data_IF_515827962350
#
_entry.id   IF_515827962350
#
_cell.length_a   1.000
_cell.length_b   1.000
_cell.length_c   1.000
_cell.angle_alpha   90.00
_cell.angle_beta   90.00
_cell.angle_gamma   90.00
#
_symmetry.space_group_name_H-M   'P 1'
#
loop_
_entity.id
_entity.type
_entity.pdbx_description
1 polymer ?
#
# COMPACT_ATOMS: atom_id res chain seq x y z
N UNK A 1 53.94 43.04 -29.27
CA UNK A 1 54.04 41.93 -30.27
C UNK A 1 53.28 41.28 -29.22
N UNK A 2 52.19 41.15 -28.90
CA UNK A 2 51.75 40.18 -27.56
C UNK A 2 50.98 39.05 -28.20
N UNK A 3 51.08 37.61 -28.74
CA UNK A 3 49.95 37.16 -29.26
C UNK A 3 49.11 36.98 -28.33
N UNK A 4 47.72 36.90 -28.60
CA UNK A 4 46.80 36.83 -27.91
C UNK A 4 46.42 35.33 -28.08
N UNK A 5 46.51 34.63 -27.05
CA UNK A 5 46.10 32.77 -27.23
C UNK A 5 44.58 32.71 -27.34
N UNK A 6 43.76 32.54 -28.41
CA UNK A 6 42.34 32.50 -28.06
C UNK A 6 42.15 30.77 -27.45
N UNK A 7 42.58 30.57 -26.52
CA UNK A 7 41.88 29.04 -26.14
C UNK A 7 40.65 28.94 -25.77
N UNK A 8 40.35 28.42 -27.16
CA UNK A 8 38.85 28.65 -27.90
C UNK A 8 38.71 26.77 -26.81
N UNK A 9 38.35 27.09 -25.67
CA UNK A 9 37.30 25.92 -24.51
C UNK A 9 36.29 25.43 -25.36
N UNK A 10 36.60 23.97 -25.84
CA UNK A 10 35.07 23.09 -26.12
C UNK A 10 33.94 23.58 -25.85
N UNK A 11 32.85 23.43 -26.38
CA UNK A 11 31.71 24.11 -26.09
C UNK A 11 30.92 23.03 -24.98
N UNK A 12 31.14 23.61 -23.65
CA UNK A 12 30.42 22.69 -22.61
C UNK A 12 29.20 22.32 -22.62
N UNK A 13 28.38 22.76 -23.58
CA UNK A 13 26.74 22.04 -24.29
C UNK A 13 26.62 20.44 -24.68
N UNK A 14 27.60 20.55 -25.30
CA UNK A 14 27.82 18.59 -25.44
C UNK A 14 27.79 17.46 -24.34
N UNK A 15 28.51 18.06 -23.64
CA UNK A 15 29.37 17.70 -22.11
C UNK A 15 28.17 17.38 -21.73
N UNK A 16 27.63 18.53 -20.78
CA UNK A 16 26.55 18.79 -20.11
C UNK A 16 25.15 18.25 -20.71
N UNK A 17 24.77 18.30 -21.70
CA UNK A 17 23.37 17.65 -22.68
C UNK A 17 24.36 15.75 -22.59
N UNK A 18 25.08 15.32 -22.79
CA UNK A 18 25.49 14.32 -22.48
C UNK A 18 25.12 13.83 -21.13
N UNK A 19 25.83 14.45 -20.25
CA UNK A 19 25.60 13.87 -18.83
C UNK A 19 24.20 14.15 -18.18
N UNK A 20 23.23 15.22 -18.70
CA UNK A 20 21.22 15.21 -18.64
C UNK A 20 20.90 13.79 -19.05
N UNK A 21 21.20 13.86 -20.22
CA UNK A 21 20.16 12.52 -20.66
C UNK A 21 20.69 11.19 -20.43
N UNK A 22 22.11 10.63 -19.86
CA UNK A 22 22.59 9.52 -19.30
C UNK A 22 21.98 9.51 -17.35
N UNK A 23 21.86 10.98 -17.20
CA UNK A 23 21.14 10.96 -15.51
C UNK A 23 19.56 10.40 -15.45
N UNK A 24 19.08 11.18 -16.37
CA UNK A 24 17.32 11.07 -16.95
C UNK A 24 16.73 9.47 -17.08
N UNK A 25 17.76 8.44 -17.46
CA UNK A 25 17.63 7.18 -18.71
C UNK A 25 17.83 6.70 -17.39
N UNK A 26 19.29 6.91 -16.50
CA UNK A 26 19.57 6.21 -14.88
C UNK A 26 17.95 6.07 -14.28
N UNK A 27 17.46 7.40 -14.20
CA UNK A 27 16.88 7.74 -13.28
C UNK A 27 15.76 7.17 -13.49
N UNK A 28 14.75 6.52 -14.51
CA UNK A 28 13.66 5.72 -15.58
C UNK A 28 13.78 5.00 -15.36
N UNK A 29 14.84 4.09 -15.14
CA UNK A 29 14.87 2.88 -15.04
C UNK A 29 15.05 2.15 -13.59
N UNK A 30 15.81 3.03 -12.80
CA UNK A 30 15.64 3.08 -11.44
C UNK A 30 14.03 3.42 -10.42
N UNK A 31 13.01 3.98 -10.99
CA UNK A 31 11.75 3.81 -11.55
C UNK A 31 11.01 2.65 -11.79
N UNK A 32 11.33 2.46 -12.87
CA UNK A 32 10.92 1.11 -13.27
C UNK A 32 10.60 0.14 -12.37
N UNK A 33 11.73 -0.11 -11.91
CA UNK A 33 12.53 -1.28 -11.21
C UNK A 33 11.43 -1.61 -9.47
N UNK A 34 11.75 -0.05 -9.23
CA UNK A 34 11.46 0.20 -7.92
C UNK A 34 9.54 -0.13 -7.68
N UNK A 35 9.19 0.13 -8.97
CA UNK A 35 7.29 -0.02 -8.97
C UNK A 35 7.17 -1.42 -9.23
N UNK A 36 7.87 -2.08 -10.15
CA UNK A 36 7.85 -3.38 -10.31
C UNK A 36 8.27 -4.13 -8.94
N UNK A 37 9.47 -3.99 -8.29
CA UNK A 37 9.92 -4.81 -6.93
C UNK A 37 8.69 -4.79 -6.06
N UNK A 38 8.04 -3.42 -5.16
CA UNK A 38 7.31 -3.20 -4.87
C UNK A 38 5.50 -3.95 -4.81
N UNK A 39 5.53 -4.01 -6.28
CA UNK A 39 4.36 -4.51 -6.95
C UNK A 39 4.35 -6.09 -6.39
N UNK A 40 5.38 -6.89 -6.47
CA UNK A 40 5.94 -8.33 -6.78
C UNK A 40 5.99 -8.56 -5.06
N UNK A 41 6.44 -7.83 -3.99
CA UNK A 41 6.76 -7.43 -2.59
C UNK A 41 5.02 -8.00 -2.57
N UNK A 42 3.88 -6.63 -2.59
CA UNK A 42 2.77 -6.69 -2.43
C UNK A 42 1.73 -8.04 -2.50
N UNK A 43 1.73 -8.42 -3.78
CA UNK A 43 1.90 -9.57 -4.30
C UNK A 43 1.75 -11.13 -4.05
N UNK A 44 3.49 -11.11 -3.46
CA UNK A 44 3.66 -12.24 -3.12
C UNK A 44 2.95 -12.39 -1.52
N UNK A 45 3.18 -11.46 -1.05
CA UNK A 45 2.51 -11.73 0.51
C UNK A 45 1.22 -11.65 0.85
N UNK A 46 0.16 -10.86 -0.14
CA UNK A 46 -1.00 -11.11 -0.32
C UNK A 46 -0.98 -12.70 -0.95
N UNK A 47 -0.61 -13.40 -1.92
CA UNK A 47 -0.38 -14.37 -2.29
C UNK A 47 -0.26 -15.37 -1.29
N UNK A 48 0.67 -15.54 -0.02
CA UNK A 48 0.82 -16.11 0.51
C UNK A 48 -0.10 -16.12 1.82
N UNK A 49 -0.86 -15.02 2.02
CA UNK A 49 -1.63 -14.90 2.80
C UNK A 49 -3.46 -15.64 2.26
N UNK A 50 -3.37 -15.60 0.98
CA UNK A 50 -4.71 -16.35 0.41
C UNK A 50 -4.40 -17.93 0.59
N UNK A 51 -3.20 -17.87 0.46
CA UNK A 51 -3.17 -19.38 1.09
C UNK A 51 -3.46 -19.99 1.95
N UNK A 52 -3.20 -19.17 2.89
CA UNK A 52 -3.25 -19.22 4.67
C UNK A 52 -4.74 -19.08 4.60
N UNK A 53 -5.40 -18.16 4.18
CA UNK A 53 -6.80 -18.12 4.45
C UNK A 53 -7.53 -19.40 3.61
N UNK A 54 -6.88 -19.93 2.07
CA UNK A 54 -7.72 -21.09 1.98
C UNK A 54 -7.59 -22.37 2.30
N UNK A 55 -6.42 -22.63 2.88
CA UNK A 55 -6.30 -23.77 3.58
C UNK A 55 -6.60 -24.18 5.21
N UNK A 56 -6.93 -23.00 5.85
CA UNK A 56 -7.17 -22.35 7.20
C UNK A 56 -8.43 -21.67 7.88
N UNK A 57 -8.90 -21.68 9.03
CA UNK A 57 -9.71 -21.47 9.57
C UNK A 57 -9.94 -19.95 9.55
N UNK A 58 -10.89 -19.26 8.41
CA UNK A 58 -10.95 -18.14 8.42
C UNK A 58 -12.04 -17.13 9.00
N UNK A 59 -12.04 -16.76 9.88
CA UNK A 59 -13.21 -15.45 11.12
C UNK A 59 -13.59 -14.41 10.21
N UNK A 60 -13.43 -14.41 9.19
CA UNK A 60 -14.02 -13.32 8.32
C UNK A 60 -14.93 -13.26 7.16
N UNK A 61 -14.81 -12.33 6.14
CA UNK A 61 -15.67 -12.33 4.89
C UNK A 61 -14.96 -13.23 3.93
N UNK A 62 -14.99 -14.20 3.57
CA UNK A 62 -14.10 -14.74 2.32
C UNK A 62 -14.11 -14.59 1.16
N UNK A 63 -15.51 -14.26 0.66
CA UNK A 63 -15.91 -13.52 -0.56
C UNK A 63 -15.30 -12.22 -0.94
N UNK A 64 -15.00 -11.61 -0.22
CA UNK A 64 -14.55 -10.36 0.14
C UNK A 64 -13.27 -10.01 0.16
N UNK A 65 -12.32 -10.89 0.83
CA UNK A 65 -10.96 -11.09 1.04
C UNK A 65 -10.16 -11.71 -0.16
N UNK A 66 -10.93 -12.29 -0.75
CA UNK A 66 -10.73 -12.71 -2.12
C UNK A 66 -10.51 -11.84 -2.91
N UNK A 67 -11.87 -11.38 -3.30
CA UNK A 67 -11.93 -10.06 -4.17
C UNK A 67 -11.10 -8.96 -4.15
N UNK A 68 -10.49 -8.71 -2.64
CA UNK A 68 -9.28 -8.17 -2.48
C UNK A 68 -7.90 -8.70 -3.05
N UNK A 69 -7.66 -10.21 -2.97
CA UNK A 69 -6.31 -10.65 -3.45
C UNK A 69 -6.05 -10.61 -4.74
N UNK A 70 -7.62 -11.15 -5.35
CA UNK A 70 -7.71 -11.02 -7.07
C UNK A 70 -7.06 -9.21 -8.13
N UNK A 71 -8.19 -8.18 -7.19
CA UNK A 71 -7.50 -7.03 -7.77
C UNK A 71 -6.02 -6.80 -7.42
N UNK A 72 -5.11 -7.11 -6.47
CA UNK A 72 -3.78 -6.99 -6.35
C UNK A 72 -3.19 -8.10 -7.51
N UNK A 73 -3.44 -9.07 -7.43
CA UNK A 73 -2.86 -9.82 -8.79
C UNK A 73 -3.23 -9.52 -10.38
N UNK A 74 -4.48 -9.14 -10.52
CA UNK A 74 -4.68 -8.59 -11.79
C UNK A 74 -3.82 -6.73 -11.63
N UNK A 75 -3.68 -5.96 -10.56
CA UNK A 75 -2.99 -5.06 -10.66
C UNK A 75 -1.57 -5.25 -11.21
N UNK A 76 -1.04 -6.53 -10.30
CA UNK A 76 0.28 -6.83 -10.55
C UNK A 76 0.36 -7.72 -12.36
N UNK A 77 -0.68 -8.52 -12.78
CA UNK A 77 -0.60 -8.50 -14.07
C UNK A 77 -0.37 -7.20 -14.84
N UNK A 78 -1.20 -6.09 -14.68
CA UNK A 78 -1.08 -4.83 -15.59
C UNK A 78 0.29 -4.51 -15.49
N UNK A 79 1.20 -4.30 -14.52
CA UNK A 79 2.36 -4.19 -14.03
C UNK A 79 3.16 -4.40 -15.50
N UNK A 80 2.49 -6.03 -15.77
CA UNK A 80 3.55 -6.62 -16.56
C UNK A 80 3.59 -6.06 -17.99
N UNK A 81 2.09 -6.42 -18.25
CA UNK A 81 1.78 -6.01 -19.77
C UNK A 81 1.17 -4.80 -20.09
N UNK A 82 1.33 -3.79 -19.52
CA UNK A 82 1.38 -2.57 -19.62
C UNK A 82 2.88 -1.52 -20.30
N UNK A 83 2.69 -1.26 -21.27
CA UNK A 83 4.49 -0.55 -21.43
C UNK A 83 4.36 1.36 -20.78
N UNK A 84 4.38 1.13 -19.80
CA UNK A 84 4.34 1.95 -18.88
C UNK A 84 5.32 3.23 -19.39
N UNK A 85 6.49 3.03 -19.76
CA UNK A 85 7.39 3.60 -20.47
C UNK A 85 6.93 4.94 -21.58
N UNK A 86 5.49 4.74 -22.11
CA UNK A 86 4.75 5.40 -23.04
C UNK A 86 3.78 6.59 -22.75
N UNK A 87 3.31 5.94 -21.05
CA UNK A 87 2.43 6.63 -20.45
C UNK A 87 3.14 7.85 -19.52
N UNK A 88 2.35 9.29 -19.31
CA UNK A 88 2.67 9.75 -18.44
C UNK A 88 2.62 9.86 -17.01
N UNK A 89 3.51 10.29 -16.42
CA UNK A 89 4.36 9.56 -15.09
C UNK A 89 3.01 9.56 -14.35
N UNK A 90 2.31 9.76 -13.98
CA UNK A 90 0.98 10.00 -13.30
C UNK A 90 0.22 9.05 -13.71
N UNK A 91 -0.09 8.41 -14.93
CA UNK A 91 -0.71 7.09 -14.63
C UNK A 91 0.26 5.82 -13.88
N UNK A 92 1.11 5.78 -13.59
CA UNK A 92 2.02 4.78 -12.64
C UNK A 92 1.70 4.83 -11.02
N UNK A 93 1.23 6.11 -10.63
CA UNK A 93 0.66 6.17 -9.12
C UNK A 93 -0.54 5.87 -9.35
N UNK A 94 -1.53 4.99 -10.24
CA UNK A 94 -2.94 4.59 -10.14
C UNK A 94 -2.33 3.02 -9.72
N UNK A 95 -1.34 2.25 -9.85
CA UNK A 95 -1.15 1.40 -9.32
C UNK A 95 -1.40 0.76 -7.96
N UNK A 96 -0.11 1.88 -7.60
CA UNK A 96 -0.37 1.92 -5.67
C UNK A 96 -1.97 2.65 -5.47
N UNK A 97 -2.63 3.36 -6.18
CA UNK A 97 -3.94 3.45 -5.56
C UNK A 97 -4.97 2.98 -5.71
N UNK A 98 -4.71 2.05 -7.08
CA UNK A 98 -5.65 1.17 -6.66
C UNK A 98 -5.18 -0.35 -5.95
N UNK A 99 -4.28 -0.46 -5.72
CA UNK A 99 -3.39 -1.37 -4.40
C UNK A 99 -4.60 -0.91 -2.98
N UNK A 100 -4.44 0.32 -2.94
CA UNK A 100 -4.65 0.91 -1.34
C UNK A 100 -6.27 0.39 -1.36
N UNK A 101 -7.49 0.57 -2.95
CA UNK A 101 -8.69 -0.08 -2.85
C UNK A 101 -8.65 -1.71 -2.18
N UNK A 102 -7.62 -2.69 -2.91
CA UNK A 102 -7.39 -3.85 -2.88
C UNK A 102 -7.38 -4.06 -1.36
N UNK A 103 -6.51 -3.42 -0.78
CA UNK A 103 -5.54 -3.62 0.87
C UNK A 103 -7.48 -3.13 1.64
N UNK A 104 -7.94 -2.45 1.33
CA UNK A 104 -9.31 -1.85 2.17
C UNK A 104 -10.15 -2.97 2.19
N UNK A 105 -10.73 -3.35 1.39
CA UNK A 105 -11.41 -4.93 0.76
C UNK A 105 -11.06 -5.62 1.73
N UNK A 106 -9.56 -6.27 1.77
CA UNK A 106 -8.93 -7.34 2.60
C UNK A 106 -9.29 -6.77 4.06
N UNK A 107 -9.35 -5.93 4.43
CA UNK A 107 -9.41 -5.35 5.82
C UNK A 107 -10.83 -5.44 6.36
N UNK A 108 -11.47 -4.71 5.15
CA UNK A 108 -12.70 -5.00 5.49
C UNK A 108 -13.49 -6.30 5.64
N UNK A 109 -13.06 -7.28 5.17
CA UNK A 109 -13.29 -8.87 5.90
C UNK A 109 -13.08 -9.20 6.58
N UNK A 110 -11.70 -8.33 7.35
CA UNK A 110 -11.32 -9.30 8.77
C UNK A 110 -10.67 -7.59 9.45
N UNK A 111 -11.46 -6.66 9.46
CA UNK A 111 -11.22 -5.17 10.66
C UNK A 111 -10.29 -5.14 11.84
N UNK A 112 -10.39 -5.91 12.47
CA UNK A 112 -8.83 -6.53 13.42
C UNK A 112 -7.69 -7.24 12.96
N UNK A 113 -7.69 -7.92 11.86
CA UNK A 113 -6.70 -8.07 11.36
C UNK A 113 -5.38 -7.41 11.18
N UNK A 114 -4.29 -7.92 11.32
CA UNK A 114 -2.54 -7.08 11.26
C UNK A 114 -2.54 -6.83 9.80
N UNK A 115 -3.52 -6.83 9.14
CA UNK A 115 -3.75 -6.78 7.52
C UNK A 115 -3.43 -4.88 6.98
N UNK A 116 -3.88 -4.47 7.75
CA UNK A 116 -3.05 -2.64 7.93
C UNK A 116 -1.65 -2.94 7.58
N UNK A 117 -0.75 -3.91 7.94
CA UNK A 117 0.54 -3.55 8.10
C UNK A 117 1.05 -3.41 6.00
N UNK A 118 -0.05 -3.61 5.24
CA UNK A 118 0.39 -4.18 4.45
C UNK A 118 0.08 -2.38 2.98
N UNK A 119 -0.03 -1.45 4.07
CA UNK A 119 -0.37 -0.26 3.66
C UNK A 119 1.46 0.56 3.09
N UNK A 120 2.08 -0.41 3.62
CA UNK A 120 3.82 0.32 3.42
C UNK A 120 3.44 0.13 2.18
N UNK A 121 3.67 -1.34 1.37
CA UNK A 121 3.97 -1.37 0.18
C UNK A 121 3.25 0.05 -1.09
N UNK A 122 2.31 0.88 -0.96
CA UNK A 122 1.64 1.61 -1.83
C UNK A 122 2.44 2.80 -1.42
N UNK A 123 2.07 3.02 -0.36
CA UNK A 123 3.11 4.26 0.53
C UNK A 123 4.16 4.38 -0.16
N UNK A 124 5.42 3.11 0.15
CA UNK A 124 6.85 3.14 -0.27
C UNK A 124 6.86 3.16 -1.40
N UNK A 125 6.24 3.08 -2.17
CA UNK A 125 5.66 3.79 -3.82
C UNK A 125 5.52 4.84 -4.40
N UNK A 126 4.35 5.36 -3.55
CA UNK A 126 4.35 6.45 -3.86
C UNK A 126 5.33 7.75 -3.79
N UNK A 127 5.53 7.46 -2.36
CA UNK A 127 6.60 7.98 -1.59
C UNK A 127 8.33 8.25 -2.52
N UNK A 128 8.21 6.74 -2.84
CA UNK A 128 9.67 6.96 -4.21
C UNK A 128 9.65 7.26 -5.20
N UNK A 129 8.65 7.39 -6.01
CA UNK A 129 8.15 7.50 -7.30
C UNK A 129 7.90 9.36 -7.19
N UNK A 130 7.39 9.67 -6.16
CA UNK A 130 6.28 11.35 -5.99
C UNK A 130 7.37 12.20 -4.91
N UNK A 131 8.40 11.72 -4.67
CA UNK A 131 8.40 12.50 -3.65
C UNK A 131 7.52 12.74 -2.23
N UNK A 132 7.60 14.22 -1.81
CA UNK A 132 6.96 14.35 -0.72
C UNK A 132 5.43 14.56 -1.14
N UNK A 133 4.78 14.53 -2.27
CA UNK A 133 3.65 14.65 -2.69
C UNK A 133 3.04 13.28 -2.35
N UNK A 134 3.91 12.09 -3.00
CA UNK A 134 3.48 11.11 -3.25
C UNK A 134 3.11 10.44 -1.92
N UNK A 135 4.07 11.03 -0.74
CA UNK A 135 3.95 10.83 0.96
C UNK A 135 2.53 11.26 1.27
N UNK A 136 2.39 12.50 0.39
CA UNK A 136 1.07 13.50 1.85
C UNK A 136 -0.21 12.68 0.75
N UNK A 137 -0.20 12.78 -0.22
CA UNK A 137 -1.13 11.98 -1.36
C UNK A 137 -1.19 10.34 -0.22
N UNK A 138 -0.53 9.82 -0.30
CA UNK A 138 -1.08 8.39 0.31
C UNK A 138 -0.93 8.12 1.90
N UNK A 139 -0.95 9.15 2.85
CA UNK A 139 -1.52 9.46 4.35
C UNK A 139 -2.91 10.10 3.93
N UNK A 140 -2.51 10.92 2.92
CA UNK A 140 -4.37 11.84 2.63
C UNK A 140 -5.13 10.28 2.62
N UNK A 141 -5.04 9.68 1.69
CA UNK A 141 -5.69 8.78 0.85
C UNK A 141 -5.94 7.31 1.82
N UNK A 142 -4.87 7.13 2.74
CA UNK A 142 -5.30 6.20 3.85
C UNK A 142 -6.36 6.72 5.12
N UNK A 143 -5.84 8.01 5.25
CA UNK A 143 -6.79 8.65 6.21
C UNK A 143 -8.50 8.35 5.69
N UNK A 144 -8.69 8.67 4.42
CA UNK A 144 -9.92 8.71 3.91
C UNK A 144 -10.73 7.77 4.01
N UNK A 145 -9.63 6.70 3.29
CA UNK A 145 -10.50 4.98 3.90
C UNK A 145 -10.53 4.46 4.81
N UNK A 146 -9.39 4.82 6.31
CA UNK A 146 -9.87 4.60 7.16
C UNK A 146 -10.96 4.85 7.93
N UNK A 147 -11.55 6.16 7.78
CA UNK A 147 -13.01 6.95 7.64
C UNK A 147 -13.72 6.01 7.12
N UNK A 148 -13.92 5.35 6.22
CA UNK A 148 -14.74 4.73 5.79
C UNK A 148 -14.89 3.34 6.88
N UNK A 149 -13.77 2.65 7.27
CA UNK A 149 -13.60 1.45 8.17
C UNK A 149 -14.13 1.76 9.44
N UNK A 150 -13.66 3.11 10.36
CA UNK A 150 -14.03 3.12 11.67
C UNK A 150 -15.12 2.77 12.16
N UNK A 151 -16.34 2.94 11.24
CA UNK A 151 -17.64 2.89 11.77
C UNK A 151 -18.16 1.61 11.72
N UNK A 152 -17.48 0.88 10.73
CA UNK A 152 -17.83 -0.60 10.52
C UNK A 152 -17.28 -1.61 11.56
N UNK A 153 -16.00 -1.11 12.25
CA UNK A 153 -15.62 -1.77 13.31
C UNK A 153 -16.56 -2.05 14.73
N UNK A 154 -16.82 -0.29 14.70
CA UNK A 154 -17.47 0.19 15.69
C UNK A 154 -19.03 -0.54 16.09
N UNK A 155 -19.46 -0.85 15.36
CA UNK A 155 -20.31 -1.92 15.18
C UNK A 155 -20.67 -2.85 15.33
N UNK A 156 -19.65 -3.73 15.36
CA UNK A 156 -19.26 -4.96 15.74
C UNK A 156 -19.40 -5.15 17.03
N UNK A 157 -18.40 -4.26 17.45
CA UNK A 157 -18.36 -4.22 19.20
C UNK A 157 -19.45 -3.92 20.12
N UNK A 158 -20.39 -2.77 19.49
CA UNK A 158 -21.92 -2.67 19.70
C UNK A 158 -22.90 -4.02 19.80
N UNK A 159 -22.70 -4.57 18.88
CA UNK A 159 -23.92 -5.56 18.62
C UNK A 159 -23.03 -6.98 20.07
N UNK A 160 -21.88 -7.39 20.09
CA UNK A 160 -20.98 -8.24 20.53
C UNK A 160 -21.41 -8.10 22.42
N UNK A 161 -21.33 -6.89 23.03
CA UNK A 161 -21.67 -6.15 23.93
C UNK A 161 -23.02 -6.46 24.66
N UNK A 162 -24.33 -6.16 23.33
CA UNK A 162 -25.79 -6.57 23.22
C UNK A 162 -26.11 -7.53 23.36
N UNK A 163 -24.51 -8.69 22.65
CA UNK A 163 -25.07 -10.31 23.09
C UNK A 163 -25.74 -10.72 24.21
N UNK A 164 -26.82 -11.71 24.06
CA UNK A 164 -26.75 -12.55 25.13
C UNK A 164 -26.08 -13.12 25.93
N UNK A 165 -25.30 -13.87 25.16
CA UNK A 165 -23.65 -14.44 25.73
C UNK A 165 -23.17 -13.44 26.35
N UNK A 166 -22.80 -11.90 26.11
CA UNK A 166 -21.99 -11.04 26.73
C UNK A 166 -23.05 -10.46 27.86
N UNK A 167 -23.85 -10.36 28.02
CA UNK A 167 -24.95 -10.21 29.25
C UNK A 167 -25.05 -11.41 30.59
N UNK A 168 -24.88 -12.58 29.91
CA UNK A 168 -24.67 -13.80 31.17
C UNK A 168 -23.19 -13.56 31.60
N UNK A 169 -22.32 -13.40 30.57
CA UNK A 169 -21.08 -13.16 31.45
C UNK A 169 -20.90 -12.25 32.43
N UNK A 170 -21.36 -11.25 32.18
CA UNK A 170 -21.42 -9.73 33.07
C UNK A 170 -22.50 -10.14 34.57
N UNK A 171 -23.55 -10.65 34.04
CA UNK A 171 -24.03 -11.38 35.47
C UNK A 171 -23.47 -12.12 36.20
N UNK A 172 -22.90 -13.00 35.70
CA UNK A 172 -21.71 -14.14 36.21
C UNK A 172 -20.40 -13.17 37.32
N UNK A 173 -20.28 -12.23 36.39
CA UNK A 173 -18.91 -11.52 36.90
C UNK A 173 -19.74 -10.86 38.46
N UNK A 174 -20.64 -10.01 38.10
CA UNK A 174 -21.56 -9.55 39.19
C UNK A 174 -21.39 -10.54 40.26
N UNK A 175 -21.74 -11.94 40.25
CA UNK A 175 -22.29 -12.60 40.99
C UNK A 175 -21.28 -13.36 41.94
N UNK A 176 -19.96 -13.14 41.69
CA UNK A 176 -18.63 -13.36 42.06
C UNK A 176 -18.26 -12.60 43.39
N UNK A 177 -18.72 -13.31 44.71
CA UNK A 177 -18.23 -12.50 45.82
C UNK A 177 -16.64 -11.58 45.67
N UNK A 178 -16.72 -10.59 46.14
CA UNK A 178 -15.20 -9.87 46.51
C UNK A 178 -14.29 -11.06 47.28
N UNK A 179 -13.37 -12.28 47.11
CA UNK A 179 -12.70 -13.02 48.18
C UNK A 179 -11.75 -11.90 48.73
N UNK A 180 -12.24 -11.00 49.46
CA UNK A 180 -10.87 -10.49 50.40
C UNK A 180 -10.07 -11.89 51.06
N UNK A 181 -8.99 -11.59 49.90
CA UNK A 181 -7.58 -11.97 50.19
C UNK A 181 -6.94 -11.23 51.52
N UNK A 182 -6.88 -11.54 52.78
CA UNK A 182 -6.19 -10.93 53.82
C UNK A 182 -5.24 -11.87 53.68
#
# INVERSE_FOLDING_TARGET
MAVADDDVAPPTDFVDAGVRTFSDRGADRTRERAAVLNQLLLATVVFILAVIVALGPFGGEIALFFFGVVLVLVLTGATFLIPWNRLAPGWVAMIPALDMVAIILIQLSSPRSPLGLLWIFPVTWLSAGFGALGLYGAVAGIAAMLAILLPVGGQELKLRDASPAARAARGRRDELPHRTTH
#
